data_IF_233233746889
#
_entry.id   IF_233233746889
#
_cell.length_a   1.000
_cell.length_b   1.000
_cell.length_c   1.000
_cell.angle_alpha   90.00
_cell.angle_beta   90.00
_cell.angle_gamma   90.00
#
_symmetry.space_group_name_H-M   'P 1'
#
loop_
_entity.id
_entity.type
_entity.pdbx_description
1 polymer ?
#
# COMPACT_ATOMS: atom_id res chain seq x y z
N UNK A 1 -14.66 1.95 20.87
CA UNK A 1 -13.60 2.77 21.25
C UNK A 1 -12.69 3.49 20.13
N UNK A 2 -12.63 4.43 19.56
CA UNK A 2 -12.42 5.17 18.35
C UNK A 2 -10.83 5.74 18.93
N UNK A 3 -9.65 5.03 18.68
CA UNK A 3 -8.60 4.87 19.13
C UNK A 3 -8.07 5.89 17.65
N UNK A 4 -8.36 7.49 17.49
CA UNK A 4 -8.29 7.71 16.09
C UNK A 4 -6.62 8.79 16.52
N UNK A 5 -6.18 8.44 15.57
CA UNK A 5 -4.44 9.03 15.67
C UNK A 5 -4.75 11.00 15.55
N UNK A 6 -5.88 11.06 15.03
CA UNK A 6 -6.32 12.51 15.62
C UNK A 6 -6.12 13.28 16.69
N UNK A 7 -5.40 12.56 17.49
CA UNK A 7 -5.28 13.34 19.32
C UNK A 7 -3.72 13.38 18.75
N UNK A 8 -2.99 12.62 18.21
CA UNK A 8 -1.25 12.98 18.19
C UNK A 8 -0.71 13.83 17.39
N UNK A 9 -1.96 14.28 16.66
CA UNK A 9 -1.74 14.90 15.35
C UNK A 9 -1.87 16.70 15.97
N UNK A 10 -2.87 16.80 17.21
CA UNK A 10 -2.35 18.24 17.51
C UNK A 10 -1.14 18.85 17.85
N UNK A 11 -0.05 18.22 18.21
CA UNK A 11 1.01 18.45 18.61
C UNK A 11 1.98 18.61 17.37
N UNK A 12 2.26 19.76 16.73
CA UNK A 12 2.77 20.09 15.64
C UNK A 12 4.60 19.72 15.64
N UNK A 13 5.25 19.99 16.85
CA UNK A 13 6.62 19.45 17.22
C UNK A 13 6.99 17.99 17.66
N UNK A 14 5.58 17.42 18.47
CA UNK A 14 6.08 15.89 18.56
C UNK A 14 5.65 15.11 17.17
N UNK A 15 5.10 15.71 15.97
CA UNK A 15 4.60 15.95 14.94
C UNK A 15 5.59 15.43 13.90
N UNK A 16 6.29 16.31 13.97
CA UNK A 16 7.91 16.32 12.92
C UNK A 16 8.52 15.86 13.49
N UNK A 17 9.10 15.50 14.77
CA UNK A 17 9.73 14.99 15.35
C UNK A 17 9.47 12.88 14.89
N UNK A 18 7.78 12.54 15.10
CA UNK A 18 7.68 11.28 14.96
C UNK A 18 7.91 11.32 13.27
N UNK A 19 7.67 12.07 12.47
CA UNK A 19 8.10 12.17 10.86
C UNK A 19 9.38 11.91 10.49
N UNK A 20 10.24 13.01 11.50
CA UNK A 20 11.85 12.76 11.02
C UNK A 20 11.79 11.33 11.58
N UNK A 21 11.65 10.54 12.69
CA UNK A 21 12.05 9.47 13.08
C UNK A 21 11.29 7.84 11.82
N UNK A 22 10.18 8.20 11.34
CA UNK A 22 9.71 7.56 10.80
C UNK A 22 10.04 7.40 9.48
N UNK A 23 11.05 8.57 8.52
CA UNK A 23 11.33 8.98 7.38
C UNK A 23 12.71 7.86 7.30
N UNK A 24 13.52 8.57 8.64
CA UNK A 24 14.66 7.52 9.36
C UNK A 24 14.65 6.02 9.02
N UNK A 25 13.52 5.32 9.59
CA UNK A 25 13.20 4.10 9.96
C UNK A 25 13.01 3.54 8.38
N UNK A 26 12.10 4.09 7.59
CA UNK A 26 11.73 3.59 6.38
C UNK A 26 13.22 3.73 5.10
N UNK A 27 13.99 4.35 5.13
CA UNK A 27 15.06 4.52 4.85
C UNK A 27 15.84 3.27 5.36
N UNK A 28 15.67 3.23 6.32
CA UNK A 28 16.70 2.16 6.63
C UNK A 28 16.38 0.47 6.97
N UNK A 29 15.17 0.43 6.72
CA UNK A 29 14.31 -1.14 6.06
C UNK A 29 13.79 -1.12 4.42
N UNK A 30 14.63 0.31 3.59
CA UNK A 30 14.71 0.02 2.24
C UNK A 30 13.23 0.30 1.66
N UNK A 31 12.48 1.12 2.54
CA UNK A 31 10.57 1.48 2.03
C UNK A 31 11.45 2.30 0.78
N UNK A 32 12.32 2.61 0.01
CA UNK A 32 13.01 3.27 -0.69
C UNK A 32 12.07 3.70 -2.54
N UNK A 33 12.36 4.84 -2.66
CA UNK A 33 12.03 4.95 -4.50
C UNK A 33 13.49 5.56 -5.18
N UNK A 34 13.81 5.49 -6.55
CA UNK A 34 13.90 6.68 -7.25
C UNK A 34 13.41 7.95 -7.46
N UNK A 35 14.41 8.81 -7.30
CA UNK A 35 13.92 10.20 -7.68
C UNK A 35 13.09 10.51 -8.95
N UNK A 36 12.33 11.62 -8.64
CA UNK A 36 11.34 11.64 -9.90
C UNK A 36 12.39 12.41 -11.27
N UNK A 37 13.38 12.78 -10.68
CA UNK A 37 14.57 13.58 -11.08
C UNK A 37 15.21 12.72 -12.03
N UNK A 38 15.77 11.65 -11.45
CA UNK A 38 17.05 10.42 -12.11
C UNK A 38 15.55 8.81 -12.16
N UNK A 39 14.78 8.69 -12.61
CA UNK A 39 14.00 7.14 -12.49
C UNK A 39 14.99 6.40 -13.06
N UNK A 40 15.95 5.98 -13.64
CA UNK A 40 16.70 5.52 -13.98
C UNK A 40 18.42 5.00 -13.22
N UNK A 41 18.27 6.04 -12.44
CA UNK A 41 19.75 6.09 -11.39
C UNK A 41 19.31 5.71 -9.90
N UNK A 42 20.08 5.09 -9.51
CA UNK A 42 20.17 4.72 -7.81
C UNK A 42 21.06 5.06 -6.65
N UNK A 43 21.80 6.01 -7.05
CA UNK A 43 23.28 6.74 -6.34
C UNK A 43 22.00 7.75 -5.46
N UNK A 44 21.31 7.84 -5.94
CA UNK A 44 19.91 9.10 -5.23
C UNK A 44 18.73 8.38 -5.02
N UNK A 45 17.85 8.09 -3.61
CA UNK A 45 17.31 7.41 -3.42
C UNK A 45 16.55 7.92 -2.92
N UNK A 46 14.84 8.31 -2.37
CA UNK A 46 14.19 9.06 -1.36
C UNK A 46 13.45 7.84 -0.51
N UNK A 47 13.06 8.21 0.39
CA UNK A 47 11.46 7.29 1.00
C UNK A 47 10.12 7.01 0.30
N UNK A 48 9.49 5.55 -0.37
CA UNK A 48 8.18 5.57 -1.04
C UNK A 48 7.29 6.54 0.21
N UNK A 49 6.13 7.44 -0.45
CA UNK A 49 5.57 8.09 0.30
C UNK A 49 4.23 6.68 1.39
N UNK A 50 4.53 7.05 2.60
CA UNK A 50 3.69 5.97 3.09
C UNK A 50 2.46 7.04 4.49
N UNK A 51 2.15 6.16 5.74
CA UNK A 51 0.45 6.91 6.44
C UNK A 51 1.89 7.09 7.39
N UNK A 52 1.72 7.75 8.41
CA UNK A 52 2.40 7.99 9.66
C UNK A 52 2.05 6.74 10.66
N UNK A 53 0.70 6.89 10.85
CA UNK A 53 0.03 5.89 11.41
C UNK A 53 -0.42 4.89 10.85
N UNK A 54 -0.71 3.42 11.11
CA UNK A 54 -1.55 2.34 10.60
C UNK A 54 -2.88 3.02 10.19
N UNK A 55 -3.72 3.30 9.21
CA UNK A 55 -5.37 3.41 9.24
C UNK A 55 -6.04 2.01 9.85
N UNK A 56 -6.91 2.12 10.90
CA UNK A 56 -8.02 0.85 11.53
C UNK A 56 -8.66 0.48 10.21
N UNK A 57 -8.50 -0.75 10.76
CA UNK A 57 -9.28 -1.88 9.13
C UNK A 57 -9.90 -2.55 10.36
N UNK A 58 -11.62 -2.84 9.98
CA UNK A 58 -11.90 -4.52 10.81
C UNK A 58 -11.23 -5.58 10.55
N UNK A 59 -10.96 -6.11 11.55
CA UNK A 59 -10.71 -7.66 11.28
C UNK A 59 -11.29 -8.44 10.48
N UNK A 60 -12.49 -8.76 10.99
CA UNK A 60 -13.30 -9.36 10.18
C UNK A 60 -13.68 -9.33 8.07
N UNK A 61 -13.05 -8.00 8.28
CA UNK A 61 -13.43 -7.60 6.38
C UNK A 61 -12.23 -7.93 5.87
N UNK A 62 -10.83 -7.31 6.70
CA UNK A 62 -9.94 -8.13 6.50
C UNK A 62 -9.04 -9.24 6.75
N UNK A 63 -9.80 -10.31 7.57
CA UNK A 63 -9.85 -12.06 7.26
C UNK A 63 -10.98 -12.09 5.84
N UNK A 64 -11.80 -11.66 5.77
CA UNK A 64 -12.47 -12.44 4.69
C UNK A 64 -11.83 -11.99 3.24
N UNK A 65 -11.11 -10.78 3.48
CA UNK A 65 -9.85 -10.36 2.00
C UNK A 65 -9.35 -11.63 1.69
N UNK A 66 -8.72 -12.04 3.23
CA UNK A 66 -7.69 -13.15 3.25
C UNK A 66 -8.51 -14.48 2.11
N UNK A 67 -9.58 -14.52 2.71
CA UNK A 67 -10.09 -15.90 2.66
C UNK A 67 -10.34 -16.11 1.12
N UNK A 68 -10.71 -14.88 0.50
CA UNK A 68 -11.31 -15.01 -0.65
C UNK A 68 -10.11 -15.13 -1.34
N UNK A 69 -8.66 -14.38 -1.90
CA UNK A 69 -8.11 -14.30 -2.55
C UNK A 69 -7.80 -15.68 -3.30
N UNK A 70 -7.69 -16.90 -2.96
CA UNK A 70 -7.49 -17.97 -3.56
C UNK A 70 -8.37 -18.37 -4.70
N UNK A 71 -9.39 -18.01 -4.47
CA UNK A 71 -10.75 -17.66 -5.29
C UNK A 71 -10.74 -16.75 -6.54
N UNK A 72 -10.13 -15.63 -6.33
CA UNK A 72 -10.33 -14.81 -7.09
C UNK A 72 -8.53 -15.08 -7.96
N UNK A 73 -7.78 -16.15 -6.88
CA UNK A 73 -6.50 -16.28 -8.07
C UNK A 73 -6.79 -17.53 -9.27
N UNK A 74 -7.68 -18.03 -8.69
CA UNK A 74 -8.65 -19.45 -9.70
C UNK A 74 -9.36 -18.89 -10.79
N UNK A 75 -10.06 -17.68 -10.60
CA UNK A 75 -10.98 -17.11 -11.51
C UNK A 75 -10.26 -16.45 -12.50
N UNK A 76 -9.41 -15.79 -11.97
CA UNK A 76 -8.46 -14.88 -12.93
C UNK A 76 -7.53 -15.97 -13.61
N UNK A 77 -7.81 -16.74 -13.40
CA UNK A 77 -6.33 -17.73 -14.14
C UNK A 77 -7.52 -18.88 -15.25
N UNK A 78 -8.47 -19.30 -14.32
CA UNK A 78 -9.38 -19.96 -15.70
C UNK A 78 -9.91 -18.44 -16.70
N UNK A 79 -10.17 -17.66 -16.11
CA UNK A 79 -10.76 -16.76 -17.08
C UNK A 79 -9.93 -16.37 -18.40
N UNK A 80 -8.49 -16.02 -17.92
CA UNK A 80 -7.35 -15.96 -18.72
C UNK A 80 -7.34 -16.85 -19.86
N UNK A 81 -7.76 -17.94 -19.40
CA UNK A 81 -7.44 -19.26 -20.47
C UNK A 81 -8.41 -19.69 -21.57
N UNK A 82 -9.97 -18.87 -21.11
CA UNK A 82 -11.05 -19.07 -21.65
C UNK A 82 -11.08 -17.94 -22.93
N UNK A 83 -10.94 -18.04 -23.57
CA UNK A 83 -10.67 -17.19 -25.28
C UNK A 83 -11.66 -16.88 -25.76
N UNK A 84 -12.90 -17.59 -25.68
CA UNK A 84 -14.20 -17.70 -26.12
C UNK A 84 -14.94 -16.42 -24.99
N UNK A 85 -14.75 -16.72 -23.68
CA UNK A 85 -15.11 -15.91 -22.93
C UNK A 85 -14.77 -14.20 -22.96
N UNK A 86 -13.47 -14.36 -23.23
CA UNK A 86 -12.85 -13.03 -23.26
C UNK A 86 -13.60 -12.22 -24.84
N UNK A 87 -13.31 -13.31 -25.81
CA UNK A 87 -13.91 -12.45 -27.03
C UNK A 87 -15.36 -12.27 -26.90
N UNK A 88 -16.20 -13.10 -26.31
CA UNK A 88 -17.22 -12.52 -25.86
C UNK A 88 -18.01 -11.60 -25.05
N UNK A 89 -17.06 -11.44 -23.71
CA UNK A 89 -17.16 -10.21 -22.77
C UNK A 89 -16.40 -8.91 -23.31
N UNK A 90 -15.17 -9.02 -24.40
CA UNK A 90 -15.26 -7.55 -25.01
C UNK A 90 -15.40 -7.49 -26.28
N UNK A 91 -16.17 -8.11 -26.86
CA UNK A 91 -16.73 -8.00 -28.28
C UNK A 91 -17.85 -7.52 -27.62
N UNK A 92 -17.96 -5.94 -28.69
CA UNK A 92 -19.11 -5.08 -28.13
C UNK A 92 -20.53 -5.49 -28.61
#
# INVERSE_FOLDING_TARGET
MATGWGSLLQDERQLEELARQAVDRALAEGVLLRTSQEPSSSNVVSYAPFTLFPSLVPSALLEQAYAVQMDFNLLVDAVSQNAAFLEQTLSR
#
